data_IF_203127575546
#
_entry.id   IF_203127575546
#
_cell.length_a   1.000
_cell.length_b   1.000
_cell.length_c   1.000
_cell.angle_alpha   90.00
_cell.angle_beta   90.00
_cell.angle_gamma   90.00
#
_symmetry.space_group_name_H-M   'P 1'
#
loop_
_entity.id
_entity.type
_entity.pdbx_description
1 polymer ?
#
# COMPACT_ATOMS: atom_id res chain seq x y z
N UNK A 1 -17.35 -2.07 -7.96
CA UNK A 1 -18.45 -2.67 -8.88
C UNK A 1 -17.36 -3.31 -10.08
N UNK A 2 -16.15 -2.68 -10.43
CA UNK A 2 -14.65 -3.29 -11.53
C UNK A 2 -14.24 -4.27 -10.63
N UNK A 3 -14.12 -4.46 -9.87
CA UNK A 3 -13.85 -5.24 -9.26
C UNK A 3 -14.31 -6.91 -9.03
N UNK A 4 -16.09 -6.61 -8.94
CA UNK A 4 -16.53 -7.26 -9.00
C UNK A 4 -17.29 -8.12 -10.43
N UNK A 5 -17.04 -7.26 -11.57
CA UNK A 5 -17.41 -7.38 -12.93
C UNK A 5 -15.89 -9.08 -13.28
N UNK A 6 -14.47 -7.73 -13.01
CA UNK A 6 -13.65 -8.68 -13.15
C UNK A 6 -13.37 -9.77 -12.89
N UNK A 7 -14.29 -10.74 -11.53
CA UNK A 7 -13.92 -11.73 -10.61
C UNK A 7 -15.38 -12.36 -11.37
N UNK A 8 -16.29 -11.93 -12.20
CA UNK A 8 -17.36 -12.63 -12.94
C UNK A 8 -18.39 -12.85 -12.13
N UNK A 9 -18.83 -11.69 -11.03
CA UNK A 9 -19.83 -11.82 -9.66
C UNK A 9 -21.25 -11.12 -10.63
N UNK A 10 -20.77 -9.68 -11.12
CA UNK A 10 -21.71 -9.30 -11.88
C UNK A 10 -21.24 -9.10 -13.42
N UNK A 11 -22.51 -9.23 -14.71
CA UNK A 11 -22.69 -9.31 -15.65
C UNK A 11 -22.31 -7.76 -16.40
N UNK A 12 -21.28 -7.78 -17.48
CA UNK A 12 -21.02 -6.64 -18.51
C UNK A 12 -21.47 -5.47 -18.88
N UNK A 13 -22.89 -5.67 -18.64
CA UNK A 13 -23.85 -4.75 -19.09
C UNK A 13 -23.72 -3.34 -18.26
N UNK A 14 -23.23 -3.47 -16.87
CA UNK A 14 -22.96 -2.40 -16.24
C UNK A 14 -21.63 -1.40 -16.54
N UNK A 15 -21.16 -1.80 -17.55
CA UNK A 15 -19.76 -1.07 -18.03
C UNK A 15 -20.40 0.21 -18.80
N UNK A 16 -21.30 0.69 -19.39
CA UNK A 16 -21.44 1.93 -19.42
C UNK A 16 -21.59 2.99 -18.17
N UNK A 17 -22.30 2.84 -17.88
CA UNK A 17 -22.49 3.29 -16.26
C UNK A 17 -20.63 3.57 -15.39
N UNK A 18 -19.96 2.60 -15.66
CA UNK A 18 -18.77 2.84 -15.74
C UNK A 18 -17.68 3.56 -16.17
N UNK A 19 -18.00 3.84 -17.32
CA UNK A 19 -17.20 4.62 -18.44
C UNK A 19 -17.37 5.90 -17.70
N UNK A 20 -18.64 6.28 -17.62
CA UNK A 20 -18.93 7.91 -17.22
C UNK A 20 -18.14 8.53 -15.69
N UNK A 21 -18.17 7.61 -14.92
CA UNK A 21 -17.34 7.07 -13.77
C UNK A 21 -15.92 7.54 -13.65
N UNK A 22 -15.35 6.80 -14.60
CA UNK A 22 -13.81 6.71 -15.11
C UNK A 22 -13.55 8.01 -15.54
N UNK A 23 -14.43 8.62 -16.82
CA UNK A 23 -13.32 9.73 -17.16
C UNK A 23 -13.69 10.93 -16.20
N UNK A 24 -14.69 10.79 -14.76
CA UNK A 24 -14.46 12.02 -14.14
C UNK A 24 -13.41 11.62 -13.12
N UNK A 25 -13.37 10.95 -12.78
CA UNK A 25 -12.26 9.75 -11.67
C UNK A 25 -10.96 10.43 -12.57
N UNK A 26 -10.89 10.34 -14.05
CA UNK A 26 -9.33 10.33 -14.67
C UNK A 26 -9.00 11.81 -14.75
N UNK A 27 -10.44 12.92 -14.83
CA UNK A 27 -10.19 13.86 -14.56
C UNK A 27 -9.74 14.60 -13.36
N UNK A 28 -10.17 14.07 -12.22
CA UNK A 28 -10.04 14.53 -10.94
C UNK A 28 -8.49 13.79 -10.38
N UNK A 29 -8.41 12.54 -10.92
CA UNK A 29 -7.02 12.23 -10.85
C UNK A 29 -5.68 13.31 -11.22
N UNK A 30 -5.95 13.64 -12.74
CA UNK A 30 -4.92 14.06 -13.63
C UNK A 30 -4.82 15.73 -12.40
N UNK A 31 -6.64 16.15 -11.92
CA UNK A 31 -6.30 17.70 -11.65
C UNK A 31 -5.20 17.49 -10.16
N UNK A 32 -5.34 16.55 -9.81
CA UNK A 32 -5.43 16.49 -8.56
C UNK A 32 -3.30 16.19 -8.32
N UNK A 33 -3.07 15.42 -9.70
CA UNK A 33 -1.43 15.31 -9.95
C UNK A 33 -1.50 16.40 -10.12
N UNK A 34 -2.31 17.51 -11.18
CA UNK A 34 -1.31 18.69 -11.23
C UNK A 34 -1.43 20.11 -9.94
N UNK A 35 -1.69 19.28 -9.22
CA UNK A 35 -1.86 20.12 -7.61
C UNK A 35 -0.90 19.73 -6.81
N UNK A 36 0.07 18.81 -7.54
CA UNK A 36 1.29 18.06 -6.72
C UNK A 36 0.54 17.48 -5.50
N UNK A 37 -0.55 16.84 -5.51
CA UNK A 37 -2.01 16.12 -4.42
C UNK A 37 -1.52 14.76 -4.53
N UNK A 38 -0.13 14.59 -4.59
CA UNK A 38 0.30 12.70 -4.58
C UNK A 38 -0.53 11.88 -3.76
N UNK A 39 -1.38 11.90 -2.64
CA UNK A 39 -1.61 11.39 -1.72
C UNK A 39 -2.29 10.09 -2.27
N UNK A 40 -2.36 8.40 -1.56
CA UNK A 40 -2.91 7.71 -2.27
C UNK A 40 -4.52 7.48 -1.36
N UNK A 41 -4.81 8.23 -0.31
CA UNK A 41 -5.86 7.79 0.14
C UNK A 41 -6.71 9.04 0.16
N UNK A 42 -6.15 10.32 -0.17
CA UNK A 42 -7.02 11.61 -0.44
C UNK A 42 -6.65 12.20 -1.34
N UNK A 43 -5.56 11.78 -2.60
CA UNK A 43 -5.15 12.48 -3.84
C UNK A 43 -4.99 11.94 -4.84
N UNK A 44 -4.10 12.12 -6.13
CA UNK A 44 -4.29 11.15 -7.06
C UNK A 44 -4.03 9.85 -6.81
N UNK A 45 -3.08 8.98 -6.25
CA UNK A 45 -2.45 8.01 -6.31
C UNK A 45 -3.56 6.90 -6.43
N UNK A 46 -4.40 7.19 -5.32
CA UNK A 46 -5.73 5.77 -5.41
C UNK A 46 -6.50 5.57 -6.34
N UNK A 47 -7.41 7.07 -7.23
CA UNK A 47 -7.57 7.05 -8.34
C UNK A 47 -6.81 6.43 -9.63
N UNK A 48 -5.29 6.75 -9.37
CA UNK A 48 -4.56 6.16 -10.51
C UNK A 48 -4.28 5.02 -11.07
N UNK A 49 -3.95 4.43 -9.52
CA UNK A 49 -4.05 2.62 -9.16
C UNK A 49 -5.16 1.98 -9.45
N UNK A 50 -6.44 2.81 -9.54
CA UNK A 50 -8.40 2.45 -10.07
C UNK A 50 -7.88 2.57 -11.36
N UNK A 51 -7.69 3.15 -12.40
CA UNK A 51 -7.40 3.52 -13.78
C UNK A 51 -6.76 2.58 -14.63
N UNK A 52 -5.68 2.43 -13.80
CA UNK A 52 -4.89 0.94 -14.40
C UNK A 52 -5.49 -0.13 -14.44
N UNK A 53 -6.92 -0.18 -13.83
CA UNK A 53 -7.53 -0.86 -14.25
C UNK A 53 -8.31 -1.05 -15.58
N UNK A 54 -8.35 0.17 -16.31
CA UNK A 54 -9.57 0.60 -16.81
C UNK A 54 -8.52 1.01 -18.39
N UNK A 55 -7.67 0.53 -18.55
CA UNK A 55 -6.65 0.73 -19.59
C UNK A 55 -6.88 0.49 -20.74
N UNK A 56 -8.04 -0.15 -21.47
CA UNK A 56 -8.59 -0.36 -22.38
C UNK A 56 -8.91 0.84 -23.17
N UNK A 57 -9.58 2.07 -22.52
CA UNK A 57 -10.07 3.33 -22.37
C UNK A 57 -8.88 3.80 -23.12
N UNK A 58 -8.45 4.29 -24.27
CA UNK A 58 -7.59 5.01 -24.58
C UNK A 58 -7.56 6.29 -24.18
N UNK A 59 -8.80 7.50 -23.58
CA UNK A 59 -8.78 8.36 -22.91
C UNK A 59 -8.22 8.47 -21.74
N UNK A 60 -8.62 6.93 -20.91
CA UNK A 60 -8.15 6.43 -19.59
C UNK A 60 -6.39 6.47 -19.65
N UNK A 61 -5.89 5.96 -20.51
CA UNK A 61 -4.51 5.75 -20.81
C UNK A 61 -3.75 6.55 -21.33
N UNK A 62 -4.59 7.74 -22.08
CA UNK A 62 -3.79 9.09 -22.40
C UNK A 62 -4.20 9.87 -20.90
N UNK A 63 -4.77 9.85 -19.92
CA UNK A 63 -4.53 10.47 -18.75
C UNK A 63 -3.51 10.42 -17.89
N UNK A 64 -3.24 8.91 -18.07
CA UNK A 64 -2.40 7.88 -16.97
C UNK A 64 -0.61 8.15 -16.91
N UNK A 65 -0.66 8.74 -18.92
CA UNK A 65 -0.05 9.11 -19.56
C UNK A 65 0.64 10.23 -18.47
N UNK A 66 -0.45 11.18 -18.57
CA UNK A 66 -0.33 12.31 -18.17
C UNK A 66 -0.07 12.82 -16.76
N UNK A 67 -0.68 11.92 -16.16
CA UNK A 67 -0.20 11.60 -14.34
C UNK A 67 0.88 11.19 -14.30
N UNK A 68 1.68 10.39 -15.14
CA UNK A 68 3.13 10.29 -14.61
C UNK A 68 4.05 11.36 -15.34
N UNK A 69 4.00 11.90 -16.35
CA UNK A 69 4.32 13.13 -16.93
C UNK A 69 4.31 14.47 -15.86
N UNK A 70 3.42 14.63 -15.21
CA UNK A 70 3.48 15.38 -13.40
C UNK A 70 4.27 15.24 -12.90
N UNK A 71 3.90 13.90 -12.46
CA UNK A 71 4.79 12.76 -10.84
C UNK A 71 6.01 13.62 -11.35
N UNK A 72 6.62 13.10 -12.74
CA UNK A 72 8.01 13.37 -13.10
C UNK A 72 8.57 14.82 -12.70
N UNK A 73 7.68 15.63 -13.25
CA UNK A 73 7.95 16.67 -13.69
C UNK A 73 7.59 17.77 -12.05
N UNK A 74 7.56 17.02 -11.38
CA UNK A 74 7.18 17.34 -9.36
C UNK A 74 8.34 16.94 -8.45
N UNK A 75 9.41 15.84 -9.38
CA UNK A 75 9.54 15.65 -8.49
C UNK A 75 11.13 16.49 -8.35
N UNK A 76 11.55 16.24 -6.81
CA UNK A 76 12.34 16.94 -6.18
C UNK A 76 13.89 15.91 -6.53
N UNK A 77 14.89 16.69 -6.81
CA UNK A 77 16.31 15.78 -7.25
C UNK A 77 17.14 16.19 -5.62
N UNK A 78 17.68 14.81 -4.77
CA UNK A 78 18.33 14.84 -3.75
C UNK A 78 19.65 14.26 -4.45
N UNK A 79 20.71 15.18 -4.63
CA UNK A 79 22.23 14.54 -5.17
C UNK A 79 21.93 13.40 -6.62
N UNK A 80 21.75 12.28 -5.83
CA UNK A 80 21.41 11.26 -7.00
C UNK A 80 20.18 11.01 -6.99
N UNK A 81 19.24 11.06 -5.98
CA UNK A 81 17.94 10.38 -5.71
C UNK A 81 17.05 11.21 -6.13
N UNK A 82 15.39 10.59 -5.95
CA UNK A 82 14.25 11.43 -6.06
C UNK A 82 13.15 11.19 -5.38
N UNK A 83 12.94 12.21 -4.89
CA UNK A 83 11.71 12.39 -4.23
C UNK A 83 10.60 13.48 -3.98
N UNK A 84 9.62 13.32 -3.49
CA UNK A 84 8.43 14.37 -3.52
C UNK A 84 8.12 15.37 -2.10
N UNK A 85 7.70 16.52 -2.15
CA UNK A 85 6.71 16.96 -1.16
C UNK A 85 5.36 16.15 -0.95
N UNK A 86 4.66 15.47 0.12
CA UNK A 86 3.53 15.51 0.52
C UNK A 86 2.78 16.13 1.28
N UNK A 87 1.62 16.30 1.14
CA UNK A 87 1.00 17.71 1.70
C UNK A 87 0.47 16.98 3.25
N UNK A 88 0.38 16.27 3.62
CA UNK A 88 0.07 15.30 4.55
C UNK A 88 1.55 15.13 5.63
N UNK A 89 1.31 16.05 6.14
CA UNK A 89 2.63 16.20 7.34
C UNK A 89 3.06 17.09 6.63
N UNK A 90 3.41 18.03 5.80
CA UNK A 90 4.37 18.83 4.97
C UNK A 90 5.71 18.54 5.12
N UNK A 91 6.10 17.51 4.34
CA UNK A 91 7.56 16.99 4.99
C UNK A 91 7.45 15.90 3.86
N UNK A 92 8.63 15.09 3.42
CA UNK A 92 9.09 13.96 2.85
C UNK A 92 8.53 13.20 3.60
N UNK A 93 7.47 12.42 3.00
CA UNK A 93 6.79 11.12 3.62
C UNK A 93 7.10 10.31 3.32
N UNK A 94 8.01 9.40 3.50
CA UNK A 94 8.05 7.66 2.91
C UNK A 94 7.11 6.44 3.19
N UNK A 95 6.12 7.58 3.93
CA UNK A 95 4.67 5.92 3.76
C UNK A 95 4.41 5.11 3.18
N UNK A 96 3.09 4.61 2.80
CA UNK A 96 2.51 3.63 2.42
C UNK A 96 1.29 4.88 1.49
N UNK A 97 0.53 4.90 2.94
CA UNK A 97 -0.61 5.58 2.79
C UNK A 97 -0.38 7.34 2.47
N UNK A 98 0.41 8.06 2.76
CA UNK A 98 0.19 9.36 2.23
C UNK A 98 1.76 9.90 1.53
N UNK A 99 2.60 8.80 1.28
CA UNK A 99 4.02 8.92 0.76
C UNK A 99 4.74 8.38 -0.70
N UNK A 100 5.79 8.35 -0.25
CA UNK A 100 6.67 8.20 -1.65
C UNK A 100 6.40 6.23 -1.74
N UNK A 101 6.29 5.74 -0.77
CA UNK A 101 6.13 4.23 -0.94
C UNK A 101 4.95 4.21 -1.96
N UNK A 102 3.56 4.59 -1.37
CA UNK A 102 2.48 4.57 -2.33
C UNK A 102 2.53 4.91 -4.15
N UNK A 103 3.62 6.14 -3.87
CA UNK A 103 3.64 6.80 -5.56
C UNK A 103 4.81 5.83 -5.98
N UNK A 104 5.34 4.83 -5.42
CA UNK A 104 6.49 4.01 -6.08
C UNK A 104 5.40 2.71 -6.66
N UNK A 105 4.78 2.31 -5.48
CA UNK A 105 3.61 0.94 -5.86
C UNK A 105 3.21 0.81 -7.49
N UNK A 106 2.17 2.55 -7.05
CA UNK A 106 1.38 2.83 -8.59
C UNK A 106 2.61 2.84 -9.53
N UNK A 107 3.86 3.65 -9.52
CA UNK A 107 4.80 3.28 -10.83
C UNK A 107 4.70 2.24 -11.45
N UNK A 108 5.31 1.22 -9.67
CA UNK A 108 5.33 0.22 -10.56
C UNK A 108 4.08 -0.91 -11.40
N UNK A 109 3.22 -0.65 -10.65
CA UNK A 109 1.93 -1.26 -12.07
C UNK A 109 1.80 -0.47 -12.77
N UNK A 110 2.02 0.82 -12.95
CA UNK A 110 1.94 1.67 -14.16
C UNK A 110 3.15 0.80 -15.39
N UNK A 111 4.31 0.86 -15.11
CA UNK A 111 5.57 -0.04 -15.47
C UNK A 111 5.11 -1.49 -16.61
N UNK A 112 4.54 -2.31 -15.40
CA UNK A 112 3.78 -3.94 -15.21
C UNK A 112 3.28 -3.26 -16.47
N UNK A 113 1.79 -2.67 -16.94
CA UNK A 113 0.84 -2.45 -18.17
C UNK A 113 1.60 -1.75 -19.02
N UNK A 114 2.82 -1.28 -18.90
CA UNK A 114 3.94 -0.93 -20.44
C UNK A 114 3.45 0.67 -20.39
N UNK A 115 3.15 1.62 -19.63
CA UNK A 115 2.64 2.91 -19.78
C UNK A 115 4.50 3.46 -19.23
N UNK A 116 4.59 4.23 -19.89
CA UNK A 116 6.24 5.34 -20.04
C UNK A 116 7.22 4.53 -19.36
N UNK A 117 7.72 3.43 -19.87
CA UNK A 117 8.64 2.14 -18.93
C UNK A 117 9.79 2.68 -18.79
N UNK A 118 10.56 3.47 -19.67
CA UNK A 118 11.91 3.64 -19.46
C UNK A 118 11.86 4.74 -18.38
N UNK A 119 10.86 5.77 -18.59
CA UNK A 119 10.85 7.03 -17.58
C UNK A 119 10.37 6.75 -16.17
N UNK A 120 9.62 5.75 -16.05
CA UNK A 120 9.32 5.29 -14.99
C UNK A 120 10.39 3.96 -14.27
N UNK A 121 10.95 3.21 -14.91
CA UNK A 121 12.22 2.89 -14.55
C UNK A 121 13.42 3.67 -13.78
N UNK A 122 13.44 5.00 -14.82
CA UNK A 122 14.40 5.81 -14.33
C UNK A 122 14.10 6.29 -12.78
N UNK A 123 13.12 6.87 -12.65
CA UNK A 123 11.95 7.52 -11.79
C UNK A 123 11.88 6.55 -10.17
N UNK A 124 11.71 5.22 -10.62
CA UNK A 124 11.55 4.00 -9.68
C UNK A 124 13.22 3.77 -9.09
N UNK A 125 14.11 3.63 -9.84
CA UNK A 125 15.39 3.41 -9.92
C UNK A 125 16.20 4.27 -8.63
N UNK A 126 16.47 5.51 -8.97
CA UNK A 126 16.34 6.78 -7.96
C UNK A 126 15.72 6.91 -6.89
N UNK A 127 14.04 6.87 -7.14
CA UNK A 127 13.34 6.81 -5.59
C UNK A 127 13.31 5.52 -4.74
N UNK A 128 13.60 4.49 -5.22
CA UNK A 128 13.75 3.47 -4.32
C UNK A 128 15.16 3.39 -3.84
N UNK A 129 16.03 4.13 -4.37
CA UNK A 129 17.43 4.62 -4.11
C UNK A 129 17.51 5.22 -2.52
N UNK A 130 16.13 6.54 -2.88
CA UNK A 130 16.18 7.30 -2.03
C UNK A 130 15.48 6.65 -0.54
N UNK A 131 14.73 5.58 -0.89
CA UNK A 131 13.31 4.72 0.33
C UNK A 131 14.75 4.14 0.96
N UNK A 132 15.43 3.62 0.58
CA UNK A 132 16.58 2.64 0.69
C UNK A 132 17.87 3.44 1.80
N UNK A 133 18.08 5.27 1.57
CA UNK A 133 18.52 5.96 2.53
C UNK A 133 18.47 6.56 3.46
N UNK A 134 16.57 5.98 3.67
CA UNK A 134 16.36 5.60 5.20
C UNK A 134 16.47 5.14 6.08
N UNK A 135 17.16 3.94 5.75
CA UNK A 135 17.28 2.84 6.51
C UNK A 135 17.81 3.22 8.43
N UNK A 136 17.42 3.35 9.35
CA UNK A 136 17.72 3.91 10.40
C UNK A 136 19.34 2.59 10.29
N UNK A 137 19.92 3.49 10.70
CA UNK A 137 21.93 3.31 11.20
C UNK A 137 21.67 2.19 12.22
N UNK A 138 20.97 2.57 13.57
CA UNK A 138 21.14 1.56 14.65
C UNK A 138 19.71 1.27 15.03
N UNK A 139 19.18 0.37 14.05
CA UNK A 139 17.57 0.17 14.43
C UNK A 139 17.51 -0.32 16.03
N UNK A 140 16.26 -0.01 16.44
CA UNK A 140 15.76 -1.01 17.64
C UNK A 140 14.89 -1.67 17.26
N UNK A 141 13.94 -1.03 16.97
CA UNK A 141 11.91 -1.53 17.03
C UNK A 141 12.08 -1.64 15.54
N UNK A 142 12.41 -0.53 14.42
CA UNK A 142 12.02 -0.27 13.08
C UNK A 142 13.11 -0.62 12.57
N UNK A 143 13.66 -0.94 11.03
CA UNK A 143 14.47 -0.23 10.03
C UNK A 143 14.14 0.96 9.10
N UNK A 144 12.91 1.18 9.18
CA UNK A 144 12.81 2.59 8.69
C UNK A 144 12.22 3.14 9.59
N UNK A 145 12.34 4.77 9.59
CA UNK A 145 11.51 5.90 10.57
C UNK A 145 10.20 6.17 9.78
N UNK A 146 9.13 6.85 10.86
CA UNK A 146 8.16 7.05 10.36
C UNK A 146 7.94 7.80 8.77
N UNK A 147 8.86 8.86 8.94
CA UNK A 147 9.31 9.99 8.23
C UNK A 147 10.52 9.98 7.60
N UNK A 148 11.00 10.84 6.36
CA UNK A 148 12.30 11.24 5.96
C UNK A 148 13.35 11.22 7.19
N UNK A 149 14.43 9.98 7.14
CA UNK A 149 15.64 10.80 8.72
C UNK A 149 16.05 12.09 8.80
N UNK A 150 15.81 13.14 7.78
CA UNK A 150 16.06 14.57 8.11
C UNK A 150 15.47 15.41 9.20
N UNK A 151 14.01 14.41 9.45
CA UNK A 151 13.72 14.93 10.64
C UNK A 151 13.55 14.06 11.56
N UNK A 152 14.59 13.22 11.91
CA UNK A 152 14.98 12.22 12.87
C UNK A 152 14.46 10.74 12.73
N UNK A 153 15.60 9.94 13.12
CA UNK A 153 15.34 8.75 13.59
C UNK A 153 14.20 7.81 14.09
N UNK A 154 12.88 8.34 14.24
CA UNK A 154 11.47 8.17 14.90
C UNK A 154 11.18 6.91 14.45
N UNK A 155 11.42 5.70 14.89
CA UNK A 155 11.00 4.20 15.32
C UNK A 155 9.36 4.73 15.09
N UNK A 156 9.23 3.70 13.42
CA UNK A 156 8.06 3.73 12.84
C UNK A 156 7.08 2.70 13.76
N UNK A 157 5.20 2.67 13.93
CA UNK A 157 4.42 1.38 14.07
C UNK A 157 4.94 0.11 12.86
N UNK A 158 4.37 -0.65 13.30
CA UNK A 158 4.07 -1.78 12.40
C UNK A 158 2.60 -1.47 11.95
N UNK A 159 2.37 -1.36 10.59
CA UNK A 159 1.42 -1.20 10.31
C UNK A 159 1.17 -0.92 8.40
N UNK A 160 0.58 -1.13 7.96
CA UNK A 160 0.14 -0.78 6.54
C UNK A 160 0.45 0.40 6.25
N UNK A 161 -0.01 1.55 7.25
CA UNK A 161 0.22 2.66 6.44
C UNK A 161 1.60 3.61 6.58
N UNK A 162 2.33 3.10 7.77
CA UNK A 162 3.36 3.76 8.06
C UNK A 162 4.27 2.42 8.60
N UNK A 163 5.56 3.08 8.15
CA UNK A 163 6.60 1.81 8.68
C UNK A 163 7.72 1.15 7.74
N UNK A 164 8.13 -0.04 7.81
CA UNK A 164 9.13 -0.57 7.28
C UNK A 164 8.16 -1.41 6.01
N UNK A 165 6.71 -1.73 6.47
CA UNK A 165 5.72 -2.58 5.73
C UNK A 165 5.95 -1.86 4.07
N UNK A 166 5.25 -0.44 4.08
CA UNK A 166 5.07 0.38 3.43
C UNK A 166 6.25 0.65 2.31
N UNK A 167 7.47 0.62 2.81
CA UNK A 167 8.87 0.54 2.05
C UNK A 167 8.96 -0.55 1.51
N UNK A 168 8.90 -1.71 1.82
CA UNK A 168 9.29 -3.00 1.37
C UNK A 168 8.39 -3.63 0.45
N UNK A 169 6.97 -2.81 0.10
CA UNK A 169 6.08 -3.10 -0.61
C UNK A 169 6.14 -2.37 -2.05
N UNK A 170 6.77 -1.13 -1.37
CA UNK A 170 7.62 -0.49 -2.67
C UNK A 170 8.70 -1.14 -3.76
N UNK A 171 9.99 -1.72 -2.29
CA UNK A 171 10.96 -2.46 -3.15
C UNK A 171 10.27 -3.51 -4.00
N UNK A 172 9.35 -4.63 -3.07
CA UNK A 172 8.81 -5.12 -3.70
C UNK A 172 8.47 -5.40 -5.04
N UNK A 173 7.56 -4.41 -5.17
CA UNK A 173 6.51 -4.44 -6.70
C UNK A 173 7.59 -4.42 -7.91
N UNK A 174 8.38 -2.80 -7.01
CA UNK A 174 9.37 -2.56 -8.29
C UNK A 174 10.10 -3.87 -8.85
N UNK A 175 10.87 -4.49 -7.79
CA UNK A 175 11.93 -5.60 -7.77
C UNK A 175 11.28 -6.48 -8.67
N UNK A 176 10.15 -7.24 -8.69
CA UNK A 176 9.55 -7.71 -9.52
C UNK A 176 9.45 -7.41 -10.55
N UNK A 177 8.80 -5.91 -11.03
CA UNK A 177 8.30 -5.07 -12.36
C UNK A 177 9.67 -5.47 -13.32
N UNK A 178 10.90 -4.84 -12.41
CA UNK A 178 12.28 -5.18 -13.18
C UNK A 178 12.87 -6.20 -13.68
N UNK A 179 12.67 -7.20 -12.60
CA UNK A 179 13.02 -8.28 -12.55
C UNK A 179 14.38 -8.33 -12.15
N UNK A 180 14.78 -7.62 -10.77
CA UNK A 180 15.87 -7.15 -9.77
C UNK A 180 16.17 -8.43 -8.57
N UNK A 181 17.14 -9.10 -8.40
CA UNK A 181 17.07 -10.15 -7.41
C UNK A 181 17.79 -9.73 -6.50
N UNK A 182 18.58 -8.55 -6.47
CA UNK A 182 18.95 -7.99 -5.35
C UNK A 182 17.90 -7.10 -4.29
N UNK A 183 17.02 -6.35 -5.48
CA UNK A 183 16.25 -5.47 -4.66
C UNK A 183 14.78 -6.57 -3.88
N UNK A 184 14.77 -7.60 -4.50
CA UNK A 184 14.18 -8.87 -4.01
C UNK A 184 14.04 -9.60 -2.81
N UNK A 185 15.69 -9.38 -2.95
CA UNK A 185 16.48 -10.11 -1.92
C UNK A 185 16.02 -8.80 -0.64
N UNK A 186 16.39 -8.08 -0.81
CA UNK A 186 16.11 -6.54 0.31
C UNK A 186 15.03 -6.31 1.07
N UNK A 187 13.73 -6.54 0.18
CA UNK A 187 12.28 -6.60 0.62
C UNK A 187 12.45 -7.70 1.75
N UNK A 188 12.28 -8.70 0.94
CA UNK A 188 12.66 -9.94 1.75
C UNK A 188 13.04 -9.96 3.05
N UNK A 189 14.11 -9.67 3.73
CA UNK A 189 14.78 -9.22 4.16
C UNK A 189 14.28 -8.17 5.17
N UNK A 190 13.32 -6.79 4.86
CA UNK A 190 12.49 -6.01 5.04
C UNK A 190 11.50 -6.99 6.49
N UNK A 191 10.59 -7.71 5.14
CA UNK A 191 9.82 -8.31 5.82
C UNK A 191 9.86 -9.38 6.80
N UNK A 192 10.73 -9.67 6.89
CA UNK A 192 11.54 -11.00 7.45
C UNK A 192 11.64 -10.39 9.45
N UNK A 193 12.24 -9.13 8.74
CA UNK A 193 12.37 -8.03 9.83
C UNK A 193 11.30 -7.90 10.71
N UNK A 194 10.47 -7.18 9.82
CA UNK A 194 9.09 -7.03 10.44
C UNK A 194 8.09 -8.18 10.95
N UNK A 195 8.44 -9.08 10.40
CA UNK A 195 7.39 -10.49 10.85
C UNK A 195 8.01 -11.05 12.36
N UNK A 196 8.98 -10.61 12.66
CA UNK A 196 9.34 -10.70 14.27
C UNK A 196 8.66 -9.77 15.22
N UNK A 197 8.24 -8.78 14.92
CA UNK A 197 7.71 -7.78 15.55
C UNK A 197 6.24 -7.88 16.28
N UNK A 198 6.54 -8.64 17.28
CA UNK A 198 5.06 -9.47 17.53
C UNK A 198 4.69 -8.75 18.94
N UNK A 199 5.03 -7.84 19.31
CA UNK A 199 4.78 -6.87 20.44
C UNK A 199 3.93 -5.74 20.39
N UNK A 200 2.81 -5.94 20.91
CA UNK A 200 1.50 -5.00 20.16
C UNK A 200 1.81 -3.44 20.78
N UNK A 201 2.15 -3.40 22.01
CA UNK A 201 2.48 -2.17 22.54
C UNK A 201 4.05 -0.97 22.06
N UNK A 202 4.69 -2.22 21.72
CA UNK A 202 6.17 -1.29 21.40
C UNK A 202 5.44 -1.20 19.87
N UNK A 203 4.90 -2.17 18.79
CA UNK A 203 4.23 -1.53 18.00
C UNK A 203 3.22 -0.60 17.73
N UNK A 204 3.00 -0.21 18.75
CA UNK A 204 1.72 0.66 18.70
C UNK A 204 0.20 0.17 17.88
N UNK A 205 0.02 -1.09 17.97
CA UNK A 205 -0.90 -2.00 17.89
C UNK A 205 -2.30 -1.54 18.57
N UNK A 206 -3.29 -1.11 18.91
CA UNK A 206 -4.44 -1.14 19.65
C UNK A 206 -5.64 -1.69 19.31
N UNK A 207 -5.64 -2.16 18.05
CA UNK A 207 -6.90 -2.81 17.29
C UNK A 207 -7.24 -3.45 16.44
N UNK A 208 -7.80 -3.85 15.83
CA UNK A 208 -8.35 -5.17 14.57
C UNK A 208 -8.07 -4.46 13.17
N UNK A 209 -7.46 -2.87 12.99
CA UNK A 209 -7.94 -2.07 11.80
C UNK A 209 -6.91 -2.85 10.62
N UNK A 210 -7.43 -2.95 9.58
CA UNK A 210 -6.23 -2.90 8.14
C UNK A 210 -5.42 -2.10 8.22
N UNK A 211 -5.70 -0.74 8.78
CA UNK A 211 -4.88 0.51 8.38
C UNK A 211 -3.67 0.11 9.27
N UNK A 212 -3.65 -0.68 10.96
CA UNK A 212 -2.24 -0.27 11.16
C UNK A 212 -2.76 -1.10 12.48
N UNK A 213 -3.80 -2.41 12.52
CA UNK A 213 -4.19 -3.04 13.40
C UNK A 213 -3.55 -4.50 12.53
N UNK A 214 -4.41 -5.66 13.95
CA UNK A 214 -4.03 -7.18 13.68
C UNK A 214 -4.15 -7.43 12.41
N UNK A 215 -5.79 -6.94 11.75
CA UNK A 215 -5.94 -7.64 10.86
C UNK A 215 -5.07 -7.59 9.35
N UNK A 216 -4.61 -5.95 9.35
CA UNK A 216 -3.84 -6.09 7.99
C UNK A 216 -2.46 -6.40 8.57
N UNK A 217 -2.32 -7.03 9.60
CA UNK A 217 -0.74 -7.84 9.52
C UNK A 217 -1.00 -9.34 9.38
N UNK A 218 -1.92 -9.51 9.62
CA UNK A 218 -2.50 -10.67 8.87
C UNK A 218 -2.49 -10.95 7.76
N UNK A 219 -3.29 -9.95 6.94
CA UNK A 219 -3.50 -10.15 5.89
C UNK A 219 -2.12 -9.92 4.38
N UNK A 220 -1.39 -9.01 5.21
CA UNK A 220 0.24 -8.89 4.47
C UNK A 220 0.92 -9.19 4.17
N UNK A 221 0.87 -10.69 5.79
CA UNK A 221 2.03 -11.49 5.87
C UNK A 221 1.63 -12.54 5.10
N UNK A 222 0.07 -12.58 5.02
CA UNK A 222 -0.54 -13.72 4.28
C UNK A 222 -0.29 -13.88 2.64
N UNK A 223 -0.58 -12.59 2.02
CA UNK A 223 -0.04 -12.40 0.75
C UNK A 223 1.88 -12.61 0.79
N UNK A 224 2.75 -11.97 1.60
CA UNK A 224 3.56 -12.00 1.37
C UNK A 224 4.01 -13.84 1.14
N UNK A 225 3.68 -14.85 2.07
CA UNK A 225 3.66 -15.91 1.88
C UNK A 225 2.99 -16.80 0.45
N UNK A 226 2.02 -16.13 0.01
CA UNK A 226 1.45 -16.35 -1.31
C UNK A 226 2.55 -16.11 -2.13
N UNK A 227 3.13 -14.69 -2.02
CA UNK A 227 4.10 -14.49 -3.32
C UNK A 227 5.70 -15.20 -2.47
N UNK A 228 6.25 -15.64 -1.41
CA UNK A 228 7.08 -16.28 -1.68
C UNK A 228 7.13 -17.50 -1.30
N UNK A 229 6.45 -18.27 -0.36
CA UNK A 229 6.09 -19.51 0.16
C UNK A 229 7.60 -19.69 1.04
N UNK A 230 7.57 -18.85 1.82
CA UNK A 230 8.53 -18.66 2.70
C UNK A 230 7.88 -18.88 4.34
N UNK A 231 8.19 -20.00 5.31
CA UNK A 231 7.20 -20.42 6.14
C UNK A 231 6.90 -19.08 7.46
N UNK A 232 8.06 -18.06 7.81
CA UNK A 232 8.16 -17.02 8.46
C UNK A 232 6.72 -16.33 8.30
N UNK A 233 6.69 -16.33 6.50
CA UNK A 233 5.65 -14.92 6.91
C UNK A 233 3.84 -15.80 7.01
N UNK A 234 3.84 -16.92 6.82
CA UNK A 234 2.94 -17.35 7.27
C UNK A 234 2.22 -18.05 8.35
N UNK A 235 3.60 -17.78 9.53
CA UNK A 235 3.46 -18.34 10.96
C UNK A 235 3.48 -16.85 11.85
N UNK A 236 4.04 -15.58 11.01
CA UNK A 236 3.52 -14.50 11.29
C UNK A 236 2.04 -13.93 10.64
N UNK A 237 1.34 -14.49 9.80
CA UNK A 237 0.25 -14.49 9.26
C UNK A 237 -0.61 -15.03 10.30
N UNK A 238 -0.43 -16.19 10.94
CA UNK A 238 -1.28 -17.33 11.62
C UNK A 238 -0.95 -16.37 12.93
N UNK A 239 0.08 -15.64 13.40
CA UNK A 239 0.12 -15.21 15.01
C UNK A 239 -0.93 -13.30 14.95
N UNK A 240 -1.07 -12.95 13.64
CA UNK A 240 -1.25 -11.64 13.66
C UNK A 240 -3.47 -12.14 13.51
N UNK A 241 -3.69 -12.92 13.00
CA UNK A 241 -4.51 -13.18 12.55
C UNK A 241 -5.15 -14.10 14.27
N UNK A 242 -4.44 -14.59 14.63
CA UNK A 242 -4.94 -14.97 16.50
C UNK A 242 -5.11 -14.00 17.41
N UNK A 243 -4.02 -12.75 17.00
CA UNK A 243 -4.18 -11.69 17.79
C UNK A 243 -5.83 -10.55 17.50
N UNK A 244 -6.19 -10.75 16.08
CA UNK A 244 -7.26 -10.26 15.61
C UNK A 244 -8.68 -10.85 16.04
N UNK A 245 -8.59 -12.38 16.67
CA UNK A 245 -9.68 -13.06 17.00
C UNK A 245 -9.65 -12.39 18.51
N UNK A 246 -8.54 -12.12 19.04
CA UNK A 246 -8.29 -12.05 20.98
C UNK A 246 -8.71 -10.46 20.80
N UNK A 247 -8.41 -9.57 19.90
CA UNK A 247 -8.63 -8.00 20.29
C UNK A 247 -10.30 -7.62 20.12
N UNK A 248 -11.33 -8.77 19.60
CA UNK A 248 -12.66 -9.18 19.89
C UNK A 248 -13.33 -9.50 21.15
N UNK A 249 -12.91 -8.38 22.19
CA UNK A 249 -13.01 -8.56 23.43
C UNK A 249 -14.22 -7.84 24.05
N UNK A 250 -14.51 -6.55 23.11
CA UNK A 250 -15.22 -5.43 23.68
C UNK A 250 -16.97 -5.66 23.72
N UNK A 251 -17.32 -5.80 25.00
CA UNK A 251 -19.07 -6.17 25.10
C UNK A 251 -19.96 -5.01 24.11
N UNK A 252 -19.15 -3.37 24.12
CA UNK A 252 -19.90 -2.57 24.02
C UNK A 252 -18.87 -2.43 22.26
N UNK A 253 -18.73 -3.29 21.89
CA UNK A 253 -17.71 -2.60 20.37
C UNK A 253 -19.04 -3.85 19.50
N UNK A 254 -18.58 -3.34 18.39
CA UNK A 254 -19.66 -3.93 17.19
C UNK A 254 -18.86 -5.12 17.36
N UNK A 255 -19.69 -6.64 17.35
CA UNK A 255 -19.17 -7.36 16.94
C UNK A 255 -18.00 -7.97 17.95
N UNK A 256 -17.47 -7.42 19.48
CA UNK A 256 -16.59 -7.35 20.39
C UNK A 256 -14.99 -6.83 19.50
N UNK A 257 -15.23 -5.51 18.73
CA UNK A 257 -14.83 -4.69 17.96
C UNK A 257 -14.46 -3.74 18.33
N UNK A 258 -13.37 -3.01 18.70
CA UNK A 258 -13.18 -1.03 18.93
C UNK A 258 -12.42 -0.65 17.79
N UNK A 259 -12.40 0.84 17.56
CA UNK A 259 -11.84 1.44 16.99
C UNK A 259 -10.42 2.61 17.59
N UNK A 260 -9.37 2.47 17.63
CA UNK A 260 -8.72 3.45 18.86
C UNK A 260 -8.90 3.42 20.36
N UNK A 261 -9.11 2.13 20.67
CA UNK A 261 -10.08 1.80 21.50
C UNK A 261 -11.25 2.10 22.00
N UNK A 262 -11.90 3.57 21.84
CA UNK A 262 -13.02 4.00 22.14
C UNK A 262 -14.08 4.02 20.92
N UNK A 263 -13.47 4.13 19.38
CA UNK A 263 -14.52 3.89 18.35
C UNK A 263 -15.06 2.97 18.07
N UNK A 264 -16.41 3.18 17.14
CA UNK A 264 -17.16 1.95 16.59
C UNK A 264 -16.97 2.73 15.17
N UNK A 265 -16.34 1.27 14.22
CA UNK A 265 -16.21 1.47 12.41
C UNK A 265 -16.52 1.14 12.36
N UNK A 266 -17.22 0.86 11.15
CA UNK A 266 -17.65 -0.04 9.76
C UNK A 266 -17.11 -0.27 8.93
N UNK A 267 -16.39 0.64 8.66
CA UNK A 267 -15.52 0.81 7.68
C UNK A 267 -14.59 -0.02 6.66
N UNK A 268 -13.96 0.15 5.58
CA UNK A 268 -13.10 -1.21 5.41
C UNK A 268 -11.86 -0.86 5.87
N UNK A 269 -11.45 0.36 5.83
CA UNK A 269 -9.72 0.27 6.52
C UNK A 269 -9.68 0.17 8.19
N UNK A 270 -10.32 0.51 8.97
CA UNK A 270 -10.93 0.71 10.40
C UNK A 270 -11.58 -0.42 10.93
N UNK A 271 -12.45 -0.43 10.44
CA UNK A 271 -13.46 -1.34 10.99
C UNK A 271 -13.83 -2.81 10.39
N UNK A 272 -15.10 -2.57 11.08
CA UNK A 272 -15.43 -4.37 11.14
C UNK A 272 -15.69 -5.26 9.96
N UNK A 273 -15.49 -3.71 8.73
CA UNK A 273 -16.37 -4.50 7.12
C UNK A 273 -14.41 -5.28 6.76
N UNK A 274 -13.62 -4.00 7.15
CA UNK A 274 -12.45 -4.72 6.71
C UNK A 274 -11.89 -6.08 7.39
N UNK A 275 -11.93 -6.33 8.58
CA UNK A 275 -11.84 -7.23 9.16
C UNK A 275 -12.29 -8.58 9.10
N UNK A 276 -13.94 -8.86 8.66
CA UNK A 276 -14.53 -9.39 8.36
C UNK A 276 -14.04 -9.84 7.02
N UNK A 277 -13.77 -9.08 5.66
CA UNK A 277 -12.82 -9.12 4.32
C UNK A 277 -11.64 -10.03 4.56
N UNK A 278 -11.04 -9.70 5.74
CA UNK A 278 -9.32 -10.39 6.21
C UNK A 278 -9.88 -11.55 6.69
N UNK A 279 -10.97 -12.19 7.27
CA UNK A 279 -11.44 -13.43 8.25
C UNK A 279 -11.83 -14.16 6.80
N UNK A 280 -12.65 -13.54 5.93
CA UNK A 280 -12.98 -14.64 5.08
C UNK A 280 -11.81 -15.02 3.98
N UNK A 281 -10.95 -14.00 3.69
CA UNK A 281 -9.94 -14.59 2.88
C UNK A 281 -8.71 -15.48 3.20
N UNK A 282 -9.06 -15.76 5.25
CA UNK A 282 -8.51 -17.02 5.59
C UNK A 282 -9.44 -18.35 5.74
N UNK A 283 -10.85 -18.05 5.18
CA UNK A 283 -11.51 -19.33 4.96
C UNK A 283 -11.78 -19.50 4.07
N UNK A 284 -11.80 -18.85 2.58
CA UNK A 284 -11.61 -18.99 1.00
C UNK A 284 -10.80 -19.82 1.07
N UNK A 285 -10.73 -20.85 -0.22
CA UNK A 285 -10.45 -21.42 -0.76
C UNK A 285 -9.45 -20.76 -1.78
N UNK A 286 -10.11 -19.18 -2.03
CA UNK A 286 -9.51 -18.52 -3.44
C UNK A 286 -8.33 -18.05 -2.98
N UNK A 287 -6.93 -18.59 -3.33
CA UNK A 287 -5.46 -17.94 -3.25
C UNK A 287 -5.39 -16.57 -3.94
N UNK A 288 -6.13 -16.42 -4.79
CA UNK A 288 -5.76 -15.01 -5.43
C UNK A 288 -5.60 -13.33 -4.90
N UNK A 289 -6.66 -13.81 -3.84
CA UNK A 289 -6.83 -12.54 -2.58
C UNK A 289 -7.40 -11.20 -3.41
N UNK A 290 -7.55 -11.27 -4.44
CA UNK A 290 -7.46 -9.99 -5.43
C UNK A 290 -8.40 -8.42 -5.00
N UNK A 291 -8.65 -8.66 -4.07
CA UNK A 291 -9.35 -7.47 -3.34
C UNK A 291 -8.84 -6.64 -2.57
N UNK A 292 -7.58 -7.26 -1.95
CA UNK A 292 -6.06 -6.37 -1.73
C UNK A 292 -5.64 -5.73 -2.41
N UNK A 293 -6.03 -5.47 -4.04
CA UNK A 293 -4.84 -4.41 -4.96
C UNK A 293 -5.49 -2.90 -4.00
N UNK A 294 -6.78 -2.71 -3.85
CA UNK A 294 -7.13 -2.08 -3.16
C UNK A 294 -6.10 -0.93 -1.95
N UNK A 295 -5.19 -1.80 -1.49
CA UNK A 295 -4.66 -1.42 -0.47
C UNK A 295 -2.90 -2.18 -1.20
N UNK A 296 -2.66 -1.91 -2.01
CA UNK A 296 -1.62 -2.15 -2.51
C UNK A 296 -0.42 -3.41 -2.54
N UNK A 297 -1.46 -4.01 -1.81
CA UNK A 297 -0.61 -5.47 -1.67
C UNK A 297 -0.29 -6.56 -2.97
N UNK A 298 -1.64 -6.25 -3.52
CA UNK A 298 -1.46 -7.47 -5.14
C UNK A 298 -1.44 -6.32 -6.19
#
# INVERSE_FOLDING_TARGET
MQHLIKGEFIDRENREILDQFDQYIARCALHDTALNYLDYLHGAIGSAVYLLSRLRNNYIRNKETQIIDFIDSYKVVQTNTYTWEYKIGNKYNISLSHGMSGTCVYLAKAYYHGIHKQKIKDILSKSIQFLLEQEIKTPQLSLFPTFCTSYGDQVSRLGWCYGDIGVALAIWHYAIVVGDKSLRKKAIEIFLFSSNRRDLKANAIIDGSICHGTAGLALIFRRMYLYTNIEEFKECSEYWLEQTLLIAKYKDGIIGYKFNMNDLSIDLLNGISGIGLVLLSFLSDDRSQSWDECLLLS
#
